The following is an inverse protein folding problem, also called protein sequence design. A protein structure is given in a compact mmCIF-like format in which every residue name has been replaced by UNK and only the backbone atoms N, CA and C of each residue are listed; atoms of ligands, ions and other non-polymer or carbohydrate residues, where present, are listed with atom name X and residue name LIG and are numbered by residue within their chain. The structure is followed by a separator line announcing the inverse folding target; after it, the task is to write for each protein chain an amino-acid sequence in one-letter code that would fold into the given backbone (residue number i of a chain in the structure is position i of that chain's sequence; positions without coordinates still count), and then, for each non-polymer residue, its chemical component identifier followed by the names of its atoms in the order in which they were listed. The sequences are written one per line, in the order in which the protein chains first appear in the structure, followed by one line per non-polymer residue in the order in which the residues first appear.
data_IF_102726729587
#
_entry.id   IF_102726729587
#
_cell.length_a   1.000
_cell.length_b   1.000
_cell.length_c   1.000
_cell.angle_alpha   90.00
_cell.angle_beta   90.00
_cell.angle_gamma   90.00
#
_symmetry.space_group_name_H-M   'P 1'
#
loop_
_entity.id
_entity.type
_entity.pdbx_description
1 polymer ?
#
# COMPACT_ATOMS: atom_id res chain seq x y z
N UNK A 1 2.58 -28.49 -2.77
CA UNK A 1 0.80 -27.50 -3.41
C UNK A 1 1.45 -26.58 -2.79
N UNK A 2 1.56 -25.33 -3.64
CA UNK A 2 1.19 -24.24 -3.16
C UNK A 2 -0.31 -24.14 -2.82
N UNK A 3 -0.19 -23.60 -1.18
CA UNK A 3 -1.02 -23.52 -0.79
C UNK A 3 -1.66 -21.56 -1.20
N UNK A 4 -3.06 -21.93 -2.58
CA UNK A 4 -3.47 -20.40 -2.95
C UNK A 4 -3.75 -19.75 -1.63
N UNK A 5 -3.29 -18.78 -1.67
CA UNK A 5 -3.05 -17.55 -1.04
C UNK A 5 -5.30 -17.02 -1.19
N UNK A 6 -6.15 -16.53 -0.27
CA UNK A 6 -7.39 -16.15 -0.34
C UNK A 6 -7.43 -14.54 -0.75
N UNK A 7 -7.99 -14.52 -1.68
CA UNK A 7 -8.42 -12.74 -2.46
C UNK A 7 -8.24 -11.95 -1.45
N UNK A 8 -8.07 -11.11 -1.43
CA UNK A 8 -8.02 -9.84 -0.58
C UNK A 8 -9.15 -9.24 -0.84
N UNK A 9 -9.95 -8.85 0.23
CA UNK A 9 -11.61 -8.02 0.16
C UNK A 9 -10.78 -6.37 0.73
N UNK A 10 -11.32 -5.47 -0.13
CA UNK A 10 -11.61 -4.13 0.12
C UNK A 10 -13.37 -3.70 0.54
N UNK A 11 -13.94 -3.64 1.71
CA UNK A 11 -15.08 -3.26 1.65
C UNK A 11 -15.25 -1.91 1.63
N UNK A 12 -15.48 -1.54 0.05
CA UNK A 12 -16.19 -0.09 -0.24
C UNK A 12 -17.46 -0.19 -0.90
N UNK A 13 -18.15 0.88 0.04
CA UNK A 13 -19.85 0.98 -0.58
C UNK A 13 -19.74 1.91 -1.19
N UNK A 14 -18.94 2.81 -1.93
CA UNK A 14 -19.62 4.58 -2.20
C UNK A 14 -19.16 4.03 -3.54
N UNK A 15 -20.18 5.10 -4.20
CA UNK A 15 -20.31 5.11 -5.76
C UNK A 15 -20.24 4.29 -6.68
N UNK A 16 -19.06 3.88 -7.64
CA UNK A 16 -19.63 2.93 -8.98
C UNK A 16 -19.43 1.15 -8.37
N UNK A 17 -18.82 1.18 -6.89
CA UNK A 17 -18.89 -0.23 -6.50
C UNK A 17 -20.39 -0.94 -5.57
N UNK A 18 -21.24 -1.49 -6.96
CA UNK A 18 -22.54 -1.96 -6.70
C UNK A 18 -22.54 -3.22 -5.44
N UNK A 19 -21.13 -3.70 -5.00
CA UNK A 19 -21.33 -5.16 -4.45
C UNK A 19 -20.96 -4.62 -2.92
N UNK A 20 -20.54 -3.65 -2.70
CA UNK A 20 -20.06 -2.97 -1.47
C UNK A 20 -18.34 -3.81 -0.88
N UNK A 21 -17.92 -4.06 -2.03
CA UNK A 21 -16.54 -4.97 -2.18
C UNK A 21 -15.83 -4.99 -3.42
N UNK A 22 -14.54 -4.55 -3.33
CA UNK A 22 -13.78 -4.86 -4.51
C UNK A 22 -12.58 -6.30 -3.77
N UNK A 23 -12.74 -7.25 -4.87
CA UNK A 23 -11.82 -8.15 -4.61
C UNK A 23 -10.72 -8.07 -5.27
N UNK A 24 -9.50 -8.06 -4.92
CA UNK A 24 -7.93 -8.26 -5.34
C UNK A 24 -8.20 -9.87 -5.50
N UNK A 25 -8.29 -10.46 -6.34
CA UNK A 25 -8.00 -11.65 -6.43
C UNK A 25 -6.84 -12.39 -6.66
N UNK A 26 -5.23 -11.71 -6.53
CA UNK A 26 -3.96 -11.62 -6.27
C UNK A 26 -4.16 -10.45 -5.90
N UNK A 27 -3.46 -10.99 -4.11
CA UNK A 27 -3.58 -9.92 -3.35
C UNK A 27 -1.85 -9.44 -3.18
N UNK A 28 -1.79 -9.10 -4.16
CA UNK A 28 -0.48 -8.29 -4.67
C UNK A 28 -0.52 -6.13 -4.77
N UNK A 29 -0.40 -5.80 -3.62
CA UNK A 29 -0.50 -4.24 -3.99
C UNK A 29 1.04 -3.50 -4.17
N UNK A 30 0.73 -2.49 -5.00
CA UNK A 30 2.32 -1.55 -5.34
C UNK A 30 2.24 -0.44 -4.36
N UNK A 31 3.18 -0.33 -3.25
CA UNK A 31 3.39 0.34 -2.68
C UNK A 31 3.64 1.77 -2.88
N UNK A 32 3.10 3.04 -1.58
CA UNK A 32 3.61 4.35 -2.19
C UNK A 32 4.78 4.69 -1.60
N UNK A 33 5.25 5.28 -2.72
CA UNK A 33 6.43 5.91 -2.92
C UNK A 33 6.43 7.38 -3.68
N UNK A 34 7.29 7.68 -2.50
CA UNK A 34 7.35 9.07 -2.72
C UNK A 34 8.42 9.41 -4.56
N UNK A 35 8.13 10.26 -5.46
CA UNK A 35 8.54 10.73 -6.14
C UNK A 35 8.58 9.33 -7.29
N UNK A 36 7.93 8.39 -7.53
CA UNK A 36 7.89 7.48 -8.11
C UNK A 36 6.23 6.96 -8.32
N UNK A 37 5.23 6.50 -7.84
CA UNK A 37 3.96 6.07 -7.88
C UNK A 37 3.29 7.06 -8.13
N UNK A 38 3.53 8.33 -9.39
CA UNK A 38 2.76 9.11 -9.86
C UNK A 38 2.00 8.38 -10.54
N UNK A 39 0.62 8.70 -11.37
CA UNK A 39 -0.32 7.94 -12.50
C UNK A 39 0.06 7.39 -13.15
N UNK A 40 1.47 7.88 -13.68
CA UNK A 40 1.77 6.84 -15.24
C UNK A 40 2.23 5.52 -14.48
N UNK A 41 3.50 5.69 -13.34
CA UNK A 41 3.70 4.28 -12.80
C UNK A 41 2.54 3.78 -12.05
N UNK A 42 1.83 4.02 -12.14
CA UNK A 42 0.61 3.17 -11.03
C UNK A 42 0.03 2.84 -12.22
N UNK A 43 -0.60 2.98 -13.28
CA UNK A 43 -0.93 3.01 -14.37
C UNK A 43 0.19 1.55 -14.99
N UNK A 44 1.25 1.94 -15.21
CA UNK A 44 2.31 0.26 -16.16
C UNK A 44 1.80 -0.82 -14.89
N UNK A 45 1.92 -0.61 -13.85
CA UNK A 45 1.67 -1.37 -12.51
C UNK A 45 0.37 -2.26 -12.16
N UNK A 46 -0.67 -1.64 -12.51
CA UNK A 46 -2.15 -2.06 -13.01
C UNK A 46 -2.13 -2.64 -14.13
N UNK A 47 -1.65 -2.55 -15.27
CA UNK A 47 -1.62 -3.26 -16.42
C UNK A 47 -0.85 -4.33 -16.62
N UNK A 48 -0.27 -4.22 -15.41
CA UNK A 48 0.52 -5.67 -14.98
C UNK A 48 0.14 -6.54 -14.52
N UNK A 49 -0.94 -5.83 -13.94
CA UNK A 49 -1.99 -7.06 -13.03
C UNK A 49 -1.83 -6.46 -11.07
N UNK A 50 -1.35 -5.78 -11.10
CA UNK A 50 -1.12 -4.85 -9.60
C UNK A 50 -2.83 -4.49 -8.86
N UNK A 51 -2.72 -5.19 -7.75
CA UNK A 51 -4.57 -5.36 -7.60
C UNK A 51 -5.33 -3.96 -6.64
N UNK A 52 -3.79 -3.75 -5.99
CA UNK A 52 -4.20 -2.20 -5.54
C UNK A 52 -3.21 -1.30 -5.91
N UNK A 53 -3.20 -0.19 -6.12
CA UNK A 53 -2.04 1.11 -6.81
C UNK A 53 -1.96 2.26 -5.31
N UNK A 54 -1.50 2.37 -4.49
CA UNK A 54 -1.55 3.14 -4.03
C UNK A 54 -0.79 4.64 -4.25
N UNK A 55 -0.97 5.71 -4.45
CA UNK A 55 -0.88 7.31 -4.43
C UNK A 55 0.61 7.61 -3.46
N UNK A 56 1.36 8.36 -4.32
CA UNK A 56 2.30 8.99 -3.74
C UNK A 56 1.40 9.42 -1.78
N UNK A 57 2.45 9.35 -0.95
CA UNK A 57 1.95 10.29 0.15
C UNK A 57 1.76 11.58 -0.06
N UNK A 58 0.43 12.42 0.76
CA UNK A 58 0.56 13.52 0.71
C UNK A 58 0.01 14.20 1.96
N UNK A 59 0.75 15.19 2.24
CA UNK A 59 0.00 15.66 3.84
C UNK A 59 -1.75 15.95 3.86
N UNK A 60 -2.08 15.89 4.30
CA UNK A 60 -3.59 16.12 4.73
C UNK A 60 -3.74 17.35 4.95
N UNK A 61 -2.71 18.63 5.63
CA UNK A 61 -2.83 20.04 5.63
C UNK A 61 -3.02 20.07 3.97
N UNK A 62 -2.04 20.19 3.04
CA UNK A 62 -1.90 20.70 1.86
C UNK A 62 -2.90 20.05 0.87
N UNK A 63 -3.77 18.99 1.25
CA UNK A 63 -4.82 18.67 0.94
C UNK A 63 -5.80 19.27 1.04
N UNK A 64 -6.55 19.71 2.50
CA UNK A 64 -7.14 20.60 2.76
C UNK A 64 -7.01 21.66 2.08
N UNK A 65 -5.99 22.35 1.69
CA UNK A 65 -5.08 23.91 1.27
C UNK A 65 -5.51 23.80 -0.33
N UNK A 66 -5.60 22.31 -0.35
CA UNK A 66 -5.74 22.17 -2.05
C UNK A 66 -4.50 22.84 -3.08
N UNK A 67 -3.35 22.64 -2.51
CA UNK A 67 -2.15 22.61 -3.00
C UNK A 67 -1.63 21.97 -4.15
N UNK A 68 -1.74 23.11 -5.11
CA UNK A 68 -1.55 22.18 -6.53
C UNK A 68 -1.04 20.81 -6.81
N UNK A 69 0.03 20.47 -6.56
CA UNK A 69 1.13 19.57 -6.16
C UNK A 69 0.38 18.65 -5.74
N UNK A 70 -0.13 18.50 -4.40
CA UNK A 70 -0.74 17.57 -3.81
C UNK A 70 -2.23 17.41 -4.34
N UNK A 71 -3.02 18.05 -4.90
CA UNK A 71 -4.12 18.02 -6.19
C UNK A 71 -3.70 16.70 -7.19
N UNK A 72 -2.32 16.86 -7.61
CA UNK A 72 -1.65 16.59 -8.80
C UNK A 72 -1.25 15.06 -8.69
N UNK A 73 -0.96 14.51 -7.39
CA UNK A 73 -0.75 13.78 -6.81
C UNK A 73 -1.48 12.53 -6.59
N UNK A 74 -2.59 12.80 -6.27
CA UNK A 74 -3.67 11.99 -5.67
C UNK A 74 -4.23 12.05 -6.88
N UNK A 75 -4.56 12.84 -8.46
CA UNK A 75 -5.05 12.68 -9.52
C UNK A 75 -4.76 11.29 -9.90
N UNK A 76 -6.04 10.41 -10.25
CA UNK A 76 -6.29 9.03 -10.74
C UNK A 76 -5.47 8.99 -12.35
N UNK A 77 -4.68 8.06 -12.75
CA UNK A 77 -4.69 7.72 -13.78
C UNK A 77 -6.17 7.33 -15.26
N UNK A 78 -5.78 7.21 -16.33
CA UNK A 78 -7.52 6.79 -16.97
C UNK A 78 -7.80 5.24 -16.49
N UNK A 79 -8.85 5.48 -16.03
CA UNK A 79 -9.30 3.81 -15.66
C UNK A 79 -8.78 3.37 -14.37
N UNK A 80 -8.24 4.11 -13.61
CA UNK A 80 -7.55 3.94 -12.01
C UNK A 80 -8.99 3.51 -11.10
N UNK A 81 -8.94 2.55 -10.96
CA UNK A 81 -9.79 2.06 -9.85
C UNK A 81 -9.29 0.65 -8.99
N UNK A 82 -9.69 0.86 -7.82
CA UNK A 82 -10.36 1.82 -6.68
C UNK A 82 -8.65 3.00 -6.88
N UNK A 83 -9.80 4.47 -6.93
CA UNK A 83 -8.42 5.56 -6.02
C UNK A 83 -7.70 5.23 -4.72
N UNK A 84 -6.67 4.78 -4.73
CA UNK A 84 -5.81 4.43 -3.62
C UNK A 84 -5.30 5.92 -3.18
N UNK A 85 -5.47 6.48 -1.88
CA UNK A 85 -4.62 7.75 -1.48
C UNK A 85 -4.24 7.34 -0.29
N UNK A 86 -2.67 7.96 -0.30
CA UNK A 86 -2.04 7.53 0.93
C UNK A 86 -1.68 8.71 1.75
N UNK A 87 -2.37 9.23 2.60
CA UNK A 87 -2.18 10.73 3.96
C UNK A 87 -1.44 10.39 5.03
N UNK A 88 -0.54 11.32 4.93
CA UNK A 88 0.10 11.70 5.74
C UNK A 88 -0.46 12.99 7.03
N UNK A 89 -0.45 12.65 8.39
CA UNK A 89 -1.14 13.84 9.08
C UNK A 89 -0.46 13.60 10.82
N UNK A 90 0.02 14.41 11.22
CA UNK A 90 -0.30 14.26 12.84
C UNK A 90 -1.26 15.50 13.80
N UNK A 91 -2.17 15.69 13.28
CA UNK A 91 -2.80 16.32 13.57
C UNK A 91 -4.66 15.62 13.50
N UNK A 92 -5.18 14.73 14.39
CA UNK A 92 -6.23 13.99 14.16
C UNK A 92 -7.77 14.84 13.85
N UNK A 93 -7.62 16.30 13.84
CA UNK A 93 -8.44 17.04 13.51
C UNK A 93 -8.66 17.36 11.63
N UNK A 94 -7.34 17.59 11.50
CA UNK A 94 -6.76 17.76 10.08
C UNK A 94 -6.87 16.36 9.09
N UNK A 95 -6.66 15.27 10.06
CA UNK A 95 -6.62 14.31 8.75
C UNK A 95 -8.45 13.86 8.83
N UNK A 96 -9.12 14.22 9.72
CA UNK A 96 -10.56 13.86 9.56
C UNK A 96 -10.95 15.00 8.26
N UNK A 97 -10.76 16.07 8.16
CA UNK A 97 -10.90 16.95 7.39
C UNK A 97 -10.35 16.66 6.11
N UNK A 98 -9.41 16.40 5.63
CA UNK A 98 -9.12 15.93 4.64
C UNK A 98 -9.77 14.98 4.13
N UNK A 99 -9.94 13.63 4.87
CA UNK A 99 -10.92 12.36 4.65
C UNK A 99 -12.23 13.03 4.12
N UNK A 100 -12.74 14.16 4.67
CA UNK A 100 -13.90 14.37 4.47
C UNK A 100 -13.81 15.13 3.42
N UNK A 101 -12.82 15.65 3.09
CA UNK A 101 -12.82 16.61 1.40
C UNK A 101 -12.95 15.29 0.61
N UNK A 102 -12.17 14.24 0.35
CA UNK A 102 -11.58 13.01 -0.57
C UNK A 102 -12.89 12.27 -0.45
N UNK A 103 -13.96 12.36 0.38
CA UNK A 103 -15.04 11.24 0.71
C UNK A 103 -16.13 12.65 -0.06
N UNK A 104 -16.59 13.76 -0.16
CA UNK A 104 -17.47 14.48 -0.23
C UNK A 104 -17.21 15.17 -1.71
N UNK A 105 -16.11 14.85 -2.43
CA UNK A 105 -15.87 15.03 -3.67
C UNK A 105 -15.39 13.86 -4.24
N UNK A 106 -15.70 12.86 -4.23
CA UNK A 106 -15.67 11.50 -4.84
C UNK A 106 -14.12 11.61 -5.37
N UNK A 107 -13.03 11.80 -4.38
CA UNK A 107 -12.03 12.05 -4.75
C UNK A 107 -10.69 10.31 -4.57
N UNK A 108 -11.46 9.58 -3.92
CA UNK A 108 -10.77 8.55 -3.50
C UNK A 108 -12.00 7.60 -3.01
N UNK A 109 -11.30 6.09 -3.47
CA UNK A 109 -11.82 4.78 -3.07
C UNK A 109 -11.76 4.13 -1.30
N UNK A 110 -10.33 4.31 -1.50
CA UNK A 110 -9.56 3.73 -0.56
C UNK A 110 -8.35 4.88 0.34
N UNK A 111 -8.11 4.77 1.52
CA UNK A 111 -7.75 5.58 2.27
C UNK A 111 -6.38 4.54 2.66
N UNK A 112 -4.99 4.80 2.56
CA UNK A 112 -3.94 4.16 2.97
C UNK A 112 -3.12 5.22 4.28
N UNK A 113 -2.89 5.28 5.42
CA UNK A 113 -2.38 5.64 6.53
C UNK A 113 -0.76 5.68 6.70
N UNK A 114 0.29 6.39 6.48
CA UNK A 114 0.91 5.93 6.63
C UNK A 114 1.93 6.45 7.97
N UNK A 115 2.01 5.64 8.44
CA UNK A 115 3.17 5.00 10.11
C UNK A 115 4.50 4.70 9.86
N UNK A 116 4.96 4.47 8.49
CA UNK A 116 6.40 3.81 7.75
C UNK A 116 7.18 4.81 7.52
N UNK A 117 7.38 5.86 6.85
CA UNK A 117 7.74 6.90 6.23
C UNK A 117 9.42 7.48 7.25
N UNK A 118 10.50 7.03 7.09
CA UNK A 118 11.70 7.14 8.19
C UNK A 118 12.28 8.43 7.57
N UNK A 119 11.90 9.39 6.86
CA UNK A 119 13.01 9.91 6.12
C UNK A 119 12.56 11.60 7.41
N UNK A 120 13.47 11.59 7.78
CA UNK A 120 14.47 12.83 8.80
C UNK A 120 13.05 14.34 8.56
N UNK A 121 13.19 14.21 7.50
CA UNK A 121 11.91 16.04 7.31
C UNK A 121 10.57 15.07 7.85
N UNK A 122 10.04 14.00 7.91
CA UNK A 122 9.05 13.24 8.40
C UNK A 122 8.78 13.26 10.09
N UNK A 123 9.93 11.90 10.41
CA UNK A 123 10.00 11.29 11.74
C UNK A 123 10.42 12.81 12.44
N UNK A 124 11.06 13.94 12.80
CA UNK A 124 11.20 15.02 13.49
C UNK A 124 9.95 16.01 13.66
N UNK A 125 9.29 15.55 13.18
CA UNK A 125 8.08 16.66 13.02
C UNK A 125 6.98 15.42 13.95
N UNK A 126 7.71 14.18 14.15
CA UNK A 126 6.97 13.17 15.06
C UNK A 126 6.16 12.53 13.90
N UNK A 127 6.11 12.41 12.98
CA UNK A 127 5.10 11.85 12.07
C UNK A 127 5.89 10.57 11.20
N UNK A 128 5.16 9.61 10.31
CA UNK A 128 5.84 8.55 9.79
C UNK A 128 5.51 7.58 10.84
N UNK A 129 6.99 6.98 10.81
CA UNK A 129 7.63 5.65 11.43
C UNK A 129 7.53 6.48 13.02
N UNK A 130 8.01 7.26 13.50
CA UNK A 130 8.11 7.88 14.83
C UNK A 130 6.24 8.04 15.70
N UNK A 131 5.07 8.16 14.58
CA UNK A 131 4.13 7.95 14.98
C UNK A 131 3.85 7.65 15.97
N UNK A 132 3.92 5.80 15.45
CA UNK A 132 3.30 4.81 16.55
C UNK A 132 3.89 4.88 17.88
N UNK A 133 4.72 5.55 18.29
CA UNK A 133 5.72 5.65 19.49
C UNK A 133 4.82 6.57 20.62
N UNK A 134 4.09 7.38 19.38
CA UNK A 134 2.98 8.35 20.30
C UNK A 134 2.08 7.56 20.72
N UNK A 135 2.09 7.19 21.01
CA UNK A 135 -0.05 5.58 21.26
C UNK A 135 -1.52 6.22 21.14
N UNK A 136 -1.38 7.29 22.02
CA UNK A 136 -1.96 8.70 22.34
C UNK A 136 -2.88 8.89 21.04
N UNK A 137 -1.76 9.84 20.23
CA UNK A 137 -2.16 10.89 19.24
C UNK A 137 -2.20 9.54 18.05
N UNK A 138 -1.33 8.72 17.87
CA UNK A 138 -1.56 7.71 16.82
C UNK A 138 -3.09 6.91 17.18
N UNK A 139 -3.53 6.39 18.15
CA UNK A 139 -5.11 6.17 18.10
C UNK A 139 -6.21 7.59 17.60
N UNK A 140 -5.97 8.47 18.36
CA UNK A 140 -6.78 9.82 18.24
C UNK A 140 -6.41 9.82 16.48
N UNK A 141 -5.33 9.79 15.54
CA UNK A 141 -5.29 9.88 14.05
C UNK A 141 -6.13 9.17 13.98
N UNK A 142 -6.07 7.51 13.71
CA UNK A 142 -6.24 6.71 13.26
C UNK A 142 -8.35 6.11 13.52
N UNK A 143 -8.68 6.74 15.17
CA UNK A 143 -9.95 7.22 15.12
C UNK A 143 -10.72 7.64 14.35
N UNK A 144 -9.98 9.21 14.21
CA UNK A 144 -10.29 10.05 13.37
C UNK A 144 -10.71 10.10 11.71
N UNK A 145 -9.40 9.49 11.39
CA UNK A 145 -9.83 8.72 10.22
C UNK A 145 -10.89 7.38 9.64
N UNK A 146 -11.08 6.60 10.30
CA UNK A 146 -11.90 5.78 10.45
C UNK A 146 -13.33 6.36 10.36
N UNK A 147 -13.90 7.42 11.39
CA UNK A 147 -14.64 7.79 11.96
C UNK A 147 -15.50 9.16 10.57
N UNK A 148 -14.11 9.76 9.92
CA UNK A 148 -14.55 10.18 8.61
C UNK A 148 -14.90 9.70 7.33
N UNK A 149 -14.01 8.22 7.17
CA UNK A 149 -14.22 7.53 5.83
C UNK A 149 -15.21 6.83 6.26
N UNK A 150 -15.70 6.31 7.39
CA UNK A 150 -17.10 5.64 7.21
C UNK A 150 -18.54 6.40 6.89
N UNK A 151 -18.06 8.39 7.25
CA UNK A 151 -19.58 8.43 6.47
C UNK A 151 -19.63 8.45 4.96
N UNK A 152 -18.85 7.94 4.04
CA UNK A 152 -18.75 7.56 2.54
C UNK A 152 -18.37 6.26 2.27
N UNK A 153 -18.07 5.32 3.52
CA UNK A 153 -18.07 4.01 2.66
C UNK A 153 -16.72 3.71 2.27
N UNK A 154 -15.85 4.76 2.74
CA UNK A 154 -14.42 4.36 2.61
C UNK A 154 -13.67 3.35 3.19
N UNK A 155 -13.07 2.58 2.59
CA UNK A 155 -11.99 1.88 4.05
C UNK A 155 -10.72 2.38 4.13
N UNK A 156 -10.17 2.13 5.15
CA UNK A 156 -9.02 2.47 5.88
C UNK A 156 -8.21 1.87 5.97
N UNK A 157 -6.54 1.63 5.47
CA UNK A 157 -5.78 0.69 5.95
C UNK A 157 -4.51 1.49 6.58
N UNK A 158 -3.65 0.99 7.51
CA UNK A 158 -2.33 1.72 7.56
C UNK A 158 -1.18 1.07 7.02
N UNK A 159 -0.60 1.42 6.88
CA UNK A 159 1.20 0.82 6.35
C UNK A 159 2.13 1.32 7.69
N UNK A 160 2.93 0.38 8.15
CA UNK A 160 3.80 0.65 8.98
C UNK A 160 5.13 0.30 8.98
N UNK A 161 6.04 0.75 9.60
CA UNK A 161 7.70 -0.41 10.24
C UNK A 161 7.51 -0.94 11.69
N UNK A 162 8.42 -2.17 11.70
CA UNK A 162 8.47 -2.59 12.90
C UNK A 162 8.57 -1.78 14.31
N UNK A 163 9.53 -0.44 13.67
CA UNK A 163 9.32 0.83 14.72
C UNK A 163 10.46 1.70 14.62
N UNK A 164 11.47 2.47 15.18
CA UNK A 164 11.97 3.24 14.79
C UNK A 164 13.34 2.84 15.17
N UNK A 165 13.89 1.86 16.12
CA UNK A 165 15.63 1.30 16.17
C UNK A 165 15.04 -0.63 16.78
N UNK A 166 15.92 -0.82 17.00
CA UNK A 166 16.10 -2.20 17.30
C UNK A 166 15.47 -2.20 18.61
N UNK A 167 15.93 -0.80 19.61
CA UNK A 167 14.85 -1.17 21.04
C UNK A 167 13.87 -0.32 21.27
N UNK A 168 13.43 0.08 20.02
CA UNK A 168 12.04 0.88 20.09
C UNK A 168 10.66 0.61 18.83
N UNK A 169 10.33 -1.01 19.09
CA UNK A 169 9.32 -1.85 17.94
C UNK A 169 7.91 -1.32 18.81
N UNK A 170 7.51 -0.78 17.74
CA UNK A 170 5.97 -0.41 17.95
C UNK A 170 4.99 -0.86 17.25
N UNK A 171 4.71 -2.14 16.52
CA UNK A 171 4.11 -2.41 15.43
C UNK A 171 2.82 -3.59 16.10
N UNK A 172 3.21 -4.10 16.76
CA UNK A 172 2.53 -5.06 17.73
C UNK A 172 1.56 -3.85 18.02
N UNK A 173 1.82 -3.08 19.45
CA UNK A 173 0.86 -2.59 19.83
C UNK A 173 0.02 -1.73 19.16
N UNK A 174 0.39 -0.93 18.26
CA UNK A 174 0.25 0.20 17.22
C UNK A 174 -0.64 -0.76 16.13
N UNK A 175 -0.38 -1.63 15.40
CA UNK A 175 -1.31 -2.34 14.40
C UNK A 175 -2.52 -3.25 15.31
N UNK A 176 -2.22 -3.88 16.81
CA UNK A 176 -3.72 -3.69 17.68
C UNK A 176 -4.76 -3.06 17.58
N UNK A 177 -3.83 -1.50 17.86
CA UNK A 177 -5.02 -0.21 18.39
C UNK A 177 -5.18 -0.01 16.45
N UNK A 178 -5.08 -0.29 15.96
CA UNK A 178 -5.43 -0.43 14.35
C UNK A 178 -6.78 -0.76 14.35
N UNK A 179 -6.47 -2.05 14.41
CA UNK A 179 -7.13 -2.97 14.22
C UNK A 179 -8.58 -2.97 15.12
N UNK A 180 -8.51 -2.82 16.41
CA UNK A 180 -9.26 -2.10 17.41
C UNK A 180 -10.46 -1.06 16.77
N UNK A 181 -9.88 -0.12 15.96
CA UNK A 181 -10.29 1.14 15.76
C UNK A 181 -10.91 0.85 14.07
N UNK A 182 -11.15 -0.20 14.00
CA UNK A 182 -11.47 -0.68 12.35
C UNK A 182 -11.15 -0.35 11.10
N UNK A 183 -9.96 -0.64 11.09
CA UNK A 183 -8.92 -0.41 9.92
C UNK A 183 -9.26 -1.92 9.29
N UNK A 184 -9.16 -2.01 7.94
CA UNK A 184 -8.85 -2.49 7.16
C UNK A 184 -8.36 -3.78 6.98
N UNK A 185 -6.83 -3.29 7.17
CA UNK A 185 -5.56 -4.26 7.31
C UNK A 185 -4.10 -3.79 7.71
N UNK A 186 -3.62 -4.23 7.76
CA UNK A 186 -1.86 -3.44 8.34
C UNK A 186 -1.09 -4.11 7.18
N UNK A 187 -0.37 -3.29 6.67
CA UNK A 187 0.80 -3.54 5.96
C UNK A 187 2.02 -3.04 7.05
N UNK A 188 2.75 -4.31 7.02
CA UNK A 188 4.57 -4.12 7.90
C UNK A 188 5.31 -4.03 6.84
N UNK A 189 6.42 -3.26 6.65
CA UNK A 189 7.71 -3.08 6.02
C UNK A 189 8.16 -3.68 7.09
N UNK A 190 8.90 -5.04 7.50
CA UNK A 190 9.73 -5.50 7.96
C UNK A 190 11.17 -5.34 8.34
N UNK A 191 11.32 -3.58 9.02
CA UNK A 191 12.44 -3.22 8.85
C UNK A 191 12.19 -1.82 9.77
N UNK A 192 13.00 -1.43 10.55
CA UNK A 192 12.69 -0.20 11.71
C UNK A 192 13.07 1.02 10.70
N UNK A 193 12.62 1.91 11.34
CA UNK A 193 13.09 3.08 10.82
C UNK A 193 14.64 3.54 10.36
N UNK A 194 15.21 3.14 11.67
CA UNK A 194 16.79 3.37 11.19
C UNK A 194 17.40 2.57 10.18
N UNK A 195 16.83 1.65 9.86
CA UNK A 195 17.69 0.83 8.70
C UNK A 195 17.42 1.48 7.61
N UNK A 196 16.27 2.14 7.47
CA UNK A 196 15.63 2.90 6.00
C UNK A 196 15.73 1.68 5.12
N UNK A 197 16.45 1.29 4.45
CA UNK A 197 16.64 0.23 3.34
C UNK A 197 18.11 -0.91 3.29
N UNK A 198 18.50 -0.43 4.10
CA UNK A 198 20.06 -1.01 4.75
C UNK A 198 19.25 -3.15 5.28
N UNK A 199 20.64 -3.84 5.37
CA UNK A 199 20.47 -4.92 5.46
C UNK A 199 19.48 -5.89 5.00
N UNK A 200 18.79 -6.60 5.33
CA UNK A 200 17.39 -7.70 5.25
C UNK A 200 16.37 -7.28 5.95
N UNK A 201 14.95 -7.36 5.40
CA UNK A 201 13.66 -7.80 6.10
C UNK A 201 13.43 -8.71 6.87
N UNK A 202 13.38 -8.10 8.09
CA UNK A 202 12.93 -9.75 8.82
C UNK A 202 11.70 -9.98 9.06
N UNK A 203 11.33 -11.08 8.13
CA UNK A 203 9.68 -11.40 7.76
C UNK A 203 9.39 -12.35 9.27
N UNK A 204 10.25 -12.58 9.80
CA UNK A 204 9.61 -13.20 11.60
C UNK A 204 8.64 -12.24 12.33
N UNK A 205 8.94 -10.41 11.95
CA UNK A 205 7.76 -9.35 12.43
C UNK A 205 6.43 -9.79 11.47
N UNK A 206 6.95 -9.94 10.27
CA UNK A 206 5.16 -10.12 10.32
C UNK A 206 4.63 -11.35 10.37
N UNK A 207 4.98 -12.67 10.20
CA UNK A 207 4.48 -13.64 11.24
C UNK A 207 4.61 -13.22 12.80
N UNK A 208 5.35 -12.42 13.36
CA UNK A 208 4.60 -12.21 14.35
C UNK A 208 3.51 -11.29 14.68
N UNK A 209 3.37 -10.27 13.88
CA UNK A 209 2.04 -9.86 13.43
C UNK A 209 0.96 -10.56 13.24
N UNK A 210 0.80 -11.28 12.37
CA UNK A 210 -0.23 -11.93 11.88
C UNK A 210 -0.59 -12.87 13.28
N UNK A 211 0.29 -13.45 14.16
CA UNK A 211 -0.26 -14.38 15.00
C UNK A 211 -0.62 -13.24 15.88
N UNK A 212 -0.66 -11.79 16.43
CA UNK A 212 -0.76 -10.99 17.29
C UNK A 212 -1.99 -10.55 16.46
N UNK A 213 -2.13 -10.63 15.67
CA UNK A 213 -3.64 -9.68 14.49
C UNK A 213 -5.02 -11.07 14.97
N UNK A 214 -4.54 -12.29 14.60
CA UNK A 214 -5.39 -13.28 14.38
C UNK A 214 -6.58 -13.37 14.94
N UNK A 215 -6.38 -12.83 16.99
CA UNK A 215 -7.78 -12.30 17.15
C UNK A 215 -8.62 -11.59 16.77
N UNK A 216 -8.11 -10.92 15.93
CA UNK A 216 -8.85 -9.31 15.31
C UNK A 216 -9.64 -9.83 13.93
N UNK A 217 -9.03 -11.05 13.34
CA UNK A 217 -9.41 -10.92 12.23
C UNK A 217 -8.88 -9.76 10.99
N UNK A 218 -8.36 -8.89 11.05
CA UNK A 218 -7.70 -8.11 10.77
C UNK A 218 -6.48 -8.55 9.88
N UNK A 219 -6.83 -8.84 8.39
CA UNK A 219 -5.61 -9.20 7.75
C UNK A 219 -4.18 -8.18 7.63
N UNK A 220 -2.71 -8.95 7.62
CA UNK A 220 -1.91 -8.18 7.48
C UNK A 220 -0.78 -8.40 6.26
N UNK A 221 -0.18 -7.92 5.78
CA UNK A 221 0.02 -7.75 4.27
C UNK A 221 1.68 -7.43 4.72
N UNK A 222 2.34 -8.09 3.91
CA UNK A 222 3.48 -8.17 4.34
C UNK A 222 4.42 -7.71 3.03
N UNK A 223 5.59 -6.70 3.52
CA UNK A 223 6.55 -5.48 2.81
C UNK A 223 8.35 -5.74 2.88
N UNK A 224 8.63 -5.77 1.95
CA UNK A 224 10.12 -6.24 2.25
C UNK A 224 10.76 -6.94 1.54
N UNK A 225 12.06 -6.64 0.93
CA UNK A 225 12.64 -7.81 -0.12
C UNK A 225 11.76 -8.62 -0.79
N UNK A 226 11.03 -8.09 -1.35
CA UNK A 226 10.51 -9.36 -2.62
C UNK A 226 10.75 -8.63 -3.87
N UNK A 227 11.47 -9.17 -4.65
CA UNK A 227 12.01 -8.96 -5.87
C UNK A 227 12.08 -9.95 -7.26
N UNK A 228 10.97 -11.25 -6.69
CA UNK A 228 10.71 -12.09 -7.88
C UNK A 228 9.25 -12.97 -7.37
N UNK A 229 8.21 -13.11 -8.55
CA UNK A 229 7.22 -13.58 -7.79
C UNK A 229 7.16 -14.69 -6.89
N UNK A 230 8.17 -15.77 -6.68
CA UNK A 230 8.77 -16.54 -5.80
C UNK A 230 9.10 -16.14 -4.73
N UNK A 231 9.50 -15.04 -4.28
CA UNK A 231 9.39 -14.16 -3.32
C UNK A 231 8.54 -13.95 -2.38
N UNK A 232 7.47 -13.69 -2.91
CA UNK A 232 6.23 -13.09 -2.64
C UNK A 232 5.37 -14.14 -2.04
N UNK A 233 5.43 -15.51 -3.08
CA UNK A 233 5.02 -16.66 -2.12
C UNK A 233 5.32 -17.06 -1.27
N UNK A 234 6.73 -16.79 -1.13
CA UNK A 234 7.71 -17.34 0.32
C UNK A 234 7.24 -16.72 1.17
N UNK A 235 7.47 -15.19 0.81
CA UNK A 235 6.67 -14.51 2.35
C UNK A 235 5.09 -14.57 2.95
N UNK A 236 4.06 -15.08 1.59
CA UNK A 236 2.93 -15.42 2.34
C UNK A 236 3.11 -16.95 3.27
N UNK A 237 3.81 -17.54 2.09
CA UNK A 237 3.70 -19.21 3.21
C UNK A 237 4.82 -18.94 4.05
N UNK A 238 6.06 -18.62 4.66
CA UNK A 238 6.77 -18.52 5.85
C UNK A 238 6.17 -17.35 6.91
N UNK A 239 4.99 -16.61 6.85
CA UNK A 239 4.75 -15.75 7.27
C UNK A 239 3.40 -15.38 7.74
N UNK A 240 2.29 -16.52 6.77
CA UNK A 240 0.69 -16.51 6.88
C UNK A 240 0.41 -15.03 6.34
N UNK A 241 0.91 -13.88 5.75
CA UNK A 241 0.11 -13.01 5.91
C UNK A 241 -1.04 -13.29 4.48
N UNK A 242 -1.69 -12.43 4.68
CA UNK A 242 -2.81 -12.53 3.68
C UNK A 242 -2.63 -12.04 1.79
N UNK A 243 -1.62 -11.21 1.95
CA UNK A 243 -0.71 -10.40 0.57
C UNK A 243 0.40 -9.93 0.83
N UNK A 244 0.66 -9.20 -0.05
CA UNK A 244 2.15 -8.44 -0.16
C UNK A 244 1.79 -7.41 -1.22
N UNK A 245 2.80 -6.34 -0.24
CA UNK A 245 3.17 -4.90 -0.67
C UNK A 245 4.29 -4.88 -1.54
N UNK A 246 4.60 -4.44 -2.29
CA UNK A 246 5.97 -5.04 -3.31
C UNK A 246 6.16 -2.53 -3.35
N UNK A 247 7.43 -2.57 -3.13
CA UNK A 247 8.15 -1.37 -3.39
C UNK A 247 9.33 -1.59 -4.26
N UNK A 248 10.32 -1.23 -4.10
CA UNK A 248 11.37 -1.04 -5.25
C UNK A 248 12.12 -2.30 -5.96
N UNK A 249 11.19 -3.50 -5.38
CA UNK A 249 11.29 -4.40 -6.46
C UNK A 249 10.75 -4.32 -7.88
N UNK A 250 10.16 -3.49 -7.81
CA UNK A 250 9.26 -3.02 -8.98
C UNK A 250 9.62 -1.83 -9.83
N UNK A 251 11.16 -0.99 -9.27
CA UNK A 251 11.57 0.03 -9.71
C UNK A 251 12.07 -0.23 -11.12
N UNK A 252 11.77 -0.10 -12.05
CA UNK A 252 12.21 -0.01 -13.58
C UNK A 252 11.75 -1.39 -13.98
N UNK A 253 10.75 -1.89 -13.52
CA UNK A 253 10.28 -3.45 -13.67
C UNK A 253 8.90 -3.59 -13.54
N UNK A 254 7.89 -2.86 -14.23
CA UNK A 254 6.48 -3.15 -13.56
C UNK A 254 5.65 -4.13 -14.07
N UNK A 255 6.78 -5.22 -14.80
CA UNK A 255 5.99 -6.60 -14.65
C UNK A 255 6.67 -7.63 -13.91
N UNK A 256 7.27 -7.06 -12.81
CA UNK A 256 7.30 -7.59 -11.67
C UNK A 256 5.74 -8.18 -11.15
N UNK A 257 5.13 -7.37 -11.12
CA UNK A 257 3.60 -7.43 -11.24
C UNK A 257 2.89 -8.90 -11.53
N UNK A 258 3.28 -8.79 -12.98
CA UNK A 258 2.63 -10.38 -13.60
C UNK A 258 3.38 -11.32 -13.32
N UNK A 259 4.73 -11.25 -13.07
CA UNK A 259 5.75 -12.31 -12.45
C UNK A 259 4.64 -12.86 -10.75
N UNK A 260 4.38 -11.72 -10.21
CA UNK A 260 3.73 -12.15 -8.46
C UNK A 260 1.87 -13.01 -9.26
N UNK A 261 1.82 -12.43 -9.94
CA UNK A 261 0.26 -12.87 -10.40
C UNK A 261 0.50 -14.35 -10.61
N UNK A 262 0.90 -14.83 -11.71
CA UNK A 262 1.44 -15.81 -11.99
C UNK A 262 1.91 -16.63 -11.29
N UNK A 263 2.88 -16.31 -10.22
CA UNK A 263 3.48 -17.16 -9.14
C UNK A 263 2.57 -17.64 -8.16
N UNK A 264 1.29 -16.40 -7.77
CA UNK A 264 0.62 -16.87 -6.54
C UNK A 264 -1.19 -17.57 -7.33
N UNK A 265 -1.05 -17.52 -8.27
CA UNK A 265 -1.67 -18.93 -9.33
C UNK A 265 -1.20 -20.16 -9.42
N UNK A 266 0.29 -19.93 -9.45
CA UNK A 266 0.63 -20.80 -9.27
C UNK A 266 1.08 -21.37 -10.96
N UNK A 267 1.27 -20.49 -11.74
CA UNK A 267 1.79 -20.38 -12.98
C UNK A 267 3.27 -20.16 -13.26
N UNK A 268 3.52 -20.41 -14.83
CA UNK A 268 5.14 -20.11 -15.25
C UNK A 268 4.94 -18.42 -15.03
N UNK A 269 6.43 -17.89 -14.46
CA UNK A 269 6.35 -16.52 -14.64
C UNK A 269 6.76 -16.03 -16.28
N UNK A 270 5.85 -15.04 -16.73
CA UNK A 270 5.71 -14.39 -17.84
C UNK A 270 7.01 -14.32 -18.92
N UNK A 271 7.11 -14.74 -19.82
CA UNK A 271 8.46 -13.82 -20.26
C UNK A 271 8.98 -12.54 -20.23
N UNK A 272 9.83 -12.60 -19.69
CA UNK A 272 10.49 -11.27 -19.75
C UNK A 272 10.73 -10.14 -20.73
N UNK A 273 9.88 -8.95 -20.79
CA UNK A 273 10.11 -8.17 -21.96
C UNK A 273 11.66 -8.14 -22.61
N UNK A 274 12.06 -8.52 -23.85
CA UNK A 274 13.35 -8.59 -23.68
C UNK A 274 14.04 -7.51 -24.49
N UNK A 275 14.84 -6.66 -24.36
CA UNK A 275 15.11 -5.37 -24.19
C UNK A 275 16.09 -5.13 -25.55
N UNK A 276 15.66 -6.17 -26.40
CA UNK A 276 15.90 -6.18 -27.66
C UNK A 276 15.25 -7.02 -28.74
N UNK A 277 13.83 -6.98 -27.91
CA UNK A 277 13.05 -7.34 -29.33
C UNK A 277 12.63 -6.39 -30.26
N UNK A 278 13.33 -6.86 -31.46
CA UNK A 278 13.44 -5.59 -32.57
C UNK A 278 12.89 -5.02 -32.81
N UNK A 279 13.00 -3.68 -32.64
CA UNK A 279 11.94 -2.75 -33.61
C UNK A 279 12.52 -2.48 -35.41
N UNK A 280 12.69 -3.93 -35.58
CA UNK A 280 13.25 -3.77 -37.42
C UNK A 280 11.10 -4.33 -37.48
N UNK A 281 10.74 -4.91 -37.29
CA UNK A 281 9.58 -5.30 -37.53
C UNK A 281 7.97 -4.29 -37.45
N UNK A 282 8.06 -3.31 -36.57
CA UNK A 282 7.36 -1.97 -36.61
C UNK A 282 8.06 -1.25 -38.56
N UNK A 283 8.69 -0.99 -38.75
CA UNK A 283 9.43 -0.15 -39.75
C UNK A 283 8.91 -0.64 -41.26
N UNK A 284 8.69 -2.06 -41.08
CA UNK A 284 8.16 -2.78 -42.64
C UNK A 284 6.74 -2.67 -43.00
N UNK A 285 6.17 -2.09 -42.02
CA UNK A 285 4.74 -2.11 -41.45
C UNK A 285 3.95 -0.54 -42.32
N UNK A 286 5.48 0.63 -42.33
CA UNK A 286 4.87 1.60 -43.04
C UNK A 286 5.53 2.04 -43.74
N UNK A 287 5.99 0.90 -44.37
CA UNK A 287 6.93 1.40 -46.24
C UNK A 287 5.70 0.60 -47.20
N UNK A 288 4.56 -0.14 -46.66
CA UNK A 288 3.79 -0.82 -47.97
C UNK A 288 2.41 -0.17 -47.93
N UNK A 289 2.12 1.17 -47.47
CA UNK A 289 0.80 1.55 -47.40
C UNK A 289 1.19 3.22 -48.22
#
# INVERSE_FOLDING_TARGET
MITKVAPLRLPISNGQFANNEVILDTPVVLAPMAGITNSAFRTLCREQGAGLFVSEMVTARALIERHPETMRLITPGVGETPRSVQLYAVDPTVVGQAIDLLGAEDLADHIDLNFGCPVPKVTRRGGGAALPYKRKLFSAIVESSVKAAAKYGIPVTVKMRVGIDSEHHTYLDAAKSAADLGVTWVALHARTAEQMYEGQADWSRIAALVEHLAPTGVPVLGNGDIWTGADGVRMAQETGCAGVVVGRGCLGRPWLFADLVAAFNGEESPKLPSLFEDTSNTRNKQAAS
#
